data_IF_864173037217
#
_entry.id   IF_864173037217
#
_cell.length_a   1.000
_cell.length_b   1.000
_cell.length_c   1.000
_cell.angle_alpha   90.00
_cell.angle_beta   90.00
_cell.angle_gamma   90.00
#
_symmetry.space_group_name_H-M   'P 1'
#
loop_
_entity.id
_entity.type
_entity.pdbx_description
1 polymer ?
#
# COMPACT_ATOMS: atom_id res chain seq x y z
N UNK A 1 -12.57 4.23 18.23
CA UNK A 1 -13.66 4.91 17.60
C UNK A 1 -13.79 3.99 15.99
N UNK A 2 -14.98 3.54 15.70
CA UNK A 2 -14.54 2.82 14.57
C UNK A 2 -15.13 4.16 13.40
N UNK A 3 -14.06 3.68 12.34
CA UNK A 3 -14.32 4.81 11.25
C UNK A 3 -15.40 4.21 10.42
N UNK A 4 -16.09 5.23 9.82
CA UNK A 4 -17.26 5.34 9.34
C UNK A 4 -17.28 5.46 8.00
N UNK A 5 -16.95 4.06 6.67
CA UNK A 5 -16.55 4.66 5.50
C UNK A 5 -17.81 4.92 4.86
N UNK A 6 -17.75 5.59 4.07
CA UNK A 6 -19.05 5.57 2.47
C UNK A 6 -18.73 5.20 1.29
N UNK A 7 -18.92 4.06 0.91
CA UNK A 7 -18.05 3.17 -0.41
C UNK A 7 -18.71 3.55 -1.15
N UNK A 8 -17.76 3.95 -2.20
CA UNK A 8 -18.06 4.55 -3.59
C UNK A 8 -17.04 3.48 -4.47
N UNK A 9 -16.28 2.85 -4.47
CA UNK A 9 -15.48 1.64 -4.92
C UNK A 9 -16.31 0.82 -4.89
N UNK A 10 -16.01 -0.49 -6.29
CA UNK A 10 -16.39 -1.84 -6.11
C UNK A 10 -15.58 -1.91 -5.64
N UNK A 11 -15.82 -3.52 -4.36
CA UNK A 11 -14.94 -3.94 -3.52
C UNK A 11 -14.76 -5.07 -3.53
N UNK A 12 -13.77 -6.36 -4.08
CA UNK A 12 -13.42 -7.71 -3.74
C UNK A 12 -12.94 -7.90 -2.58
N UNK A 13 -13.78 -8.74 -1.92
CA UNK A 13 -12.49 -10.02 -0.74
C UNK A 13 -11.75 -10.25 -1.43
N UNK A 14 -10.36 -10.40 -1.05
CA UNK A 14 -9.20 -11.45 -2.07
C UNK A 14 -9.24 -12.95 -1.42
N UNK A 15 -9.80 -12.98 -1.12
CA UNK A 15 -10.03 -14.38 0.10
C UNK A 15 -11.06 -15.11 -0.66
N UNK A 16 -11.84 -14.24 -1.39
CA UNK A 16 -12.92 -14.59 -2.76
C UNK A 16 -12.60 -14.96 -4.32
N UNK A 17 -12.16 -13.50 -3.73
CA UNK A 17 -11.74 -13.18 -6.01
C UNK A 17 -10.38 -13.98 -6.34
N UNK A 18 -10.17 -13.68 -7.61
CA UNK A 18 -9.39 -14.59 -7.70
C UNK A 18 -8.55 -13.30 -9.53
N UNK A 19 -7.28 -13.35 -9.24
CA UNK A 19 -6.89 -12.42 -10.38
C UNK A 19 -7.35 -13.06 -11.67
N UNK A 20 -7.40 -11.76 -12.69
CA UNK A 20 -7.71 -12.52 -14.20
C UNK A 20 -7.04 -11.98 -15.36
N UNK A 21 -6.86 -12.51 -16.48
CA UNK A 21 -5.60 -12.76 -17.43
C UNK A 21 -5.58 -10.70 -17.71
N UNK A 22 -7.43 -9.86 -17.63
CA UNK A 22 -7.05 -8.86 -17.92
C UNK A 22 -6.94 -7.80 -17.23
N UNK A 23 -6.63 -8.12 -15.71
CA UNK A 23 -6.19 -7.55 -14.97
C UNK A 23 -5.17 -6.62 -14.66
N UNK A 24 -4.90 -5.86 -14.07
CA UNK A 24 -4.08 -4.35 -14.20
C UNK A 24 -4.16 -4.06 -12.68
N UNK A 25 -3.02 -4.76 -11.71
CA UNK A 25 -3.58 -3.88 -10.47
C UNK A 25 -2.07 -3.35 -9.87
N UNK A 26 -2.67 -2.05 -9.21
CA UNK A 26 -1.81 -1.44 -8.40
C UNK A 26 -1.46 -1.85 -7.09
N UNK A 27 -0.69 -2.36 -6.30
CA UNK A 27 -0.26 -2.56 -5.23
C UNK A 27 0.15 -1.22 -4.45
N UNK A 28 -0.54 -1.17 -3.21
CA UNK A 28 -0.44 -0.07 -2.17
C UNK A 28 0.82 -0.10 -1.37
N UNK A 29 1.03 1.02 -0.99
CA UNK A 29 2.33 1.20 -0.03
C UNK A 29 2.23 -0.01 1.28
N UNK A 30 1.19 -0.27 1.91
CA UNK A 30 1.17 -1.02 2.91
C UNK A 30 1.22 -2.38 2.67
N UNK A 31 0.68 -2.77 1.71
CA UNK A 31 0.85 -4.18 1.14
C UNK A 31 2.33 -4.54 0.28
N UNK A 32 2.70 -3.57 -0.30
CA UNK A 32 4.76 -3.81 -0.37
C UNK A 32 5.41 -3.83 0.40
N UNK A 33 5.37 -2.99 1.77
CA UNK A 33 5.79 -3.05 2.62
C UNK A 33 5.72 -4.41 3.21
N UNK A 34 4.21 -5.15 3.56
CA UNK A 34 4.69 -6.24 4.30
C UNK A 34 4.86 -7.39 3.69
N UNK A 35 5.06 -7.31 1.80
CA UNK A 35 5.81 -8.56 1.09
C UNK A 35 7.23 -8.20 1.34
N UNK A 36 7.51 -6.47 1.71
CA UNK A 36 9.35 -6.85 1.27
C UNK A 36 10.16 -6.32 2.51
N UNK A 37 9.40 -6.01 3.44
CA UNK A 37 10.58 -5.33 4.48
C UNK A 37 10.29 -6.62 5.24
N UNK A 38 11.70 -6.98 5.93
CA UNK A 38 12.20 -8.20 6.53
C UNK A 38 11.85 -7.89 8.27
N UNK A 39 11.73 -6.80 8.88
CA UNK A 39 11.15 -6.72 10.34
C UNK A 39 9.76 -7.53 10.63
N UNK A 40 8.78 -7.35 9.39
CA UNK A 40 7.56 -7.47 9.66
C UNK A 40 7.14 -9.27 9.90
N UNK A 41 8.19 -9.87 9.19
CA UNK A 41 8.03 -11.15 9.07
C UNK A 41 8.67 -11.63 10.24
N UNK A 42 9.00 -11.14 11.29
CA UNK A 42 9.53 -11.56 12.77
C UNK A 42 8.18 -11.25 13.63
N UNK A 43 7.17 -10.98 12.80
CA UNK A 43 5.86 -10.56 13.88
C UNK A 43 5.54 -11.89 14.04
N UNK A 44 5.02 -11.80 15.42
CA UNK A 44 4.09 -13.00 16.56
C UNK A 44 3.47 -12.92 16.20
N UNK A 45 2.38 -12.19 15.95
CA UNK A 45 0.76 -11.67 16.14
C UNK A 45 0.13 -12.49 14.85
N UNK A 46 -0.69 -14.04 15.34
CA UNK A 46 -0.53 -15.00 14.10
C UNK A 46 -2.04 -14.03 13.31
N UNK A 47 -2.39 -13.19 13.82
CA UNK A 47 -3.78 -12.58 12.92
C UNK A 47 -3.33 -11.94 11.59
N UNK A 48 -2.12 -11.12 12.31
CA UNK A 48 -1.18 -10.09 11.16
C UNK A 48 -0.66 -10.95 10.30
N UNK A 49 0.19 -11.58 11.07
CA UNK A 49 0.69 -12.74 9.78
C UNK A 49 -0.56 -13.75 8.48
N UNK A 50 -1.79 -13.96 9.36
CA UNK A 50 -2.96 -14.32 8.32
C UNK A 50 -3.28 -13.16 7.21
N UNK A 51 -2.94 -12.47 7.66
CA UNK A 51 -3.78 -11.27 6.43
C UNK A 51 -2.43 -10.88 5.73
N UNK A 52 -1.73 -10.69 6.10
CA UNK A 52 -0.28 -10.46 5.20
C UNK A 52 -0.51 -11.57 4.26
N UNK A 53 -0.07 -12.74 5.01
CA UNK A 53 -0.21 -14.53 3.85
C UNK A 53 -1.38 -13.95 2.60
N UNK A 54 -2.23 -13.59 3.16
CA UNK A 54 -3.27 -13.45 2.08
C UNK A 54 -3.53 -12.15 0.74
N UNK A 55 -2.77 -11.28 1.34
CA UNK A 55 -2.42 -10.45 0.57
C UNK A 55 -0.75 -10.85 -0.65
N UNK A 56 -0.12 -11.71 -0.06
CA UNK A 56 1.14 -12.38 -0.17
C UNK A 56 0.54 -13.49 -1.75
N UNK A 57 -0.24 -13.98 -0.94
CA UNK A 57 -1.03 -15.30 -1.78
C UNK A 57 -1.72 -14.77 -3.54
N UNK A 58 -2.69 -13.42 -3.20
CA UNK A 58 -3.29 -12.94 -4.09
C UNK A 58 -2.57 -12.39 -5.20
N UNK A 59 -1.31 -11.46 -4.48
CA UNK A 59 -0.19 -11.03 -5.22
C UNK A 59 0.39 -12.00 -5.76
N UNK A 60 0.93 -12.93 -5.51
CA UNK A 60 1.47 -14.15 -6.40
C UNK A 60 0.41 -14.74 -7.64
N UNK A 61 -0.63 -14.79 -7.13
CA UNK A 61 -1.84 -15.40 -7.96
C UNK A 61 -2.11 -14.68 -8.99
N UNK A 62 -1.44 -13.55 -9.16
CA UNK A 62 -1.49 -12.64 -10.60
C UNK A 62 -0.51 -13.34 -11.30
N UNK A 63 0.98 -14.03 -10.90
CA UNK A 63 1.81 -14.44 -12.59
C UNK A 63 1.10 -15.69 -12.79
N UNK A 64 0.61 -16.05 -11.99
CA UNK A 64 -0.38 -17.86 -12.80
C UNK A 64 -1.81 -17.45 -13.45
N UNK A 65 -2.24 -16.42 -13.13
CA UNK A 65 -3.59 -15.76 -14.24
C UNK A 65 -2.76 -14.80 -14.76
N UNK A 66 -1.53 -14.48 -15.22
CA UNK A 66 -0.77 -13.67 -16.46
C UNK A 66 -1.30 -11.76 -16.03
N UNK A 67 -2.37 -11.80 -15.07
CA UNK A 67 -2.46 -10.55 -14.72
C UNK A 67 -0.95 -9.65 -14.36
N UNK A 68 -1.54 -7.96 -14.45
CA UNK A 68 -0.25 -7.18 -14.38
C UNK A 68 -0.45 -6.40 -12.81
N UNK A 69 0.81 -6.69 -12.55
CA UNK A 69 1.09 -5.81 -11.07
C UNK A 69 2.06 -5.05 -11.40
N UNK A 70 1.61 -3.64 -11.39
CA UNK A 70 2.34 -2.38 -11.09
C UNK A 70 2.51 -1.76 -9.48
N UNK A 71 3.21 -0.84 -9.67
CA UNK A 71 3.68 -0.06 -8.41
C UNK A 71 3.98 1.49 -8.65
N UNK A 72 3.56 2.29 -7.37
CA UNK A 72 3.87 3.65 -8.23
C UNK A 72 5.28 4.12 -7.73
N UNK A 73 6.25 5.18 -8.39
CA UNK A 73 7.42 5.38 -7.52
C UNK A 73 7.79 6.28 -6.34
N UNK A 74 6.39 6.95 -6.12
CA UNK A 74 6.37 7.31 -4.87
C UNK A 74 6.05 6.55 -3.76
N UNK A 75 5.77 5.16 -4.13
CA UNK A 75 6.06 4.25 -2.35
C UNK A 75 7.30 4.06 -1.96
N UNK A 76 8.42 4.40 -2.84
CA UNK A 76 9.81 4.14 -2.16
C UNK A 76 9.79 5.10 -1.03
N UNK A 77 9.15 6.95 -1.34
CA UNK A 77 9.54 8.03 -0.37
C UNK A 77 8.55 7.14 0.91
N UNK A 78 7.26 6.49 1.15
CA UNK A 78 6.78 6.25 1.87
C UNK A 78 7.33 4.47 2.36
N UNK A 79 7.60 4.11 1.74
CA UNK A 79 8.53 2.36 2.26
C UNK A 79 9.68 2.71 2.90
N UNK A 80 10.82 4.35 2.31
CA UNK A 80 11.91 4.88 3.56
C UNK A 80 10.96 5.25 4.63
N UNK A 81 10.24 6.03 4.84
CA UNK A 81 10.14 6.74 5.73
C UNK A 81 9.53 5.68 6.84
N UNK A 82 8.34 4.46 6.53
CA UNK A 82 7.79 3.67 7.41
C UNK A 82 8.96 2.92 8.20
N UNK A 83 10.08 2.17 7.36
CA UNK A 83 11.35 1.34 7.53
C UNK A 83 11.74 2.07 8.38
N UNK A 84 12.19 3.32 8.07
CA UNK A 84 13.10 4.27 9.27
C UNK A 84 12.06 4.36 10.39
N UNK A 85 11.45 4.54 10.42
CA UNK A 85 10.08 4.81 11.87
C UNK A 85 10.98 3.58 12.39
N UNK A 86 9.99 2.42 11.63
CA UNK A 86 10.30 1.13 12.79
C UNK A 86 11.75 0.95 12.95
N UNK A 87 12.80 0.89 12.28
CA UNK A 87 13.80 0.26 12.76
C UNK A 87 14.62 1.49 13.71
N UNK A 88 13.95 2.50 14.04
CA UNK A 88 14.02 3.45 15.00
C UNK A 88 13.08 2.95 16.26
N UNK A 89 12.09 2.91 16.27
CA UNK A 89 11.59 2.34 17.52
C UNK A 89 11.82 0.65 18.08
N UNK A 90 12.37 0.07 17.17
CA UNK A 90 13.17 -0.90 17.27
C UNK A 90 14.67 -0.45 18.50
N UNK A 91 14.98 0.50 17.93
CA UNK A 91 16.65 0.95 18.49
C UNK A 91 16.14 1.63 19.67
N UNK A 92 14.85 2.30 19.90
CA UNK A 92 14.33 2.54 20.98
C UNK A 92 13.87 1.44 21.85
N UNK A 93 13.12 0.59 21.66
CA UNK A 93 13.24 -0.57 22.76
C UNK A 93 14.15 -1.03 23.51
N UNK A 94 15.73 -1.12 23.08
CA UNK A 94 16.76 -1.70 23.74
C UNK A 94 17.28 -0.34 23.81
N UNK A 95 17.66 0.47 23.41
CA UNK A 95 18.81 1.57 23.65
C UNK A 95 18.44 2.64 24.07
N UNK A 96 17.06 2.98 24.51
CA UNK A 96 16.19 4.40 24.79
C UNK A 96 15.53 5.39 24.09
N UNK A 97 15.29 6.56 24.37
CA UNK A 97 14.70 7.40 23.58
C UNK A 97 15.36 8.02 22.75
N UNK A 98 15.22 8.19 21.07
CA UNK A 98 15.68 8.85 20.49
C UNK A 98 14.96 9.54 19.25
N UNK A 99 15.01 10.62 19.12
CA UNK A 99 14.07 11.24 17.98
C UNK A 99 14.83 11.20 16.67
N UNK A 100 13.79 11.26 15.71
CA UNK A 100 13.83 10.79 14.08
C UNK A 100 15.10 11.31 13.89
N UNK A 101 15.45 12.72 13.45
CA UNK A 101 16.34 13.71 13.22
C UNK A 101 17.59 13.24 13.64
N UNK A 102 17.63 12.70 14.93
CA UNK A 102 18.90 12.61 16.00
C UNK A 102 18.81 11.47 15.46
N UNK A 103 18.50 10.13 15.44
CA UNK A 103 18.47 8.70 14.98
C UNK A 103 19.15 8.65 13.31
N UNK A 104 18.63 9.37 12.95
CA UNK A 104 19.29 9.77 10.96
C UNK A 104 20.81 10.29 11.20
N UNK A 105 20.84 10.98 12.13
CA UNK A 105 22.20 12.40 12.16
C UNK A 105 23.10 11.60 12.78
N UNK A 106 23.34 10.84 13.81
CA UNK A 106 23.78 10.88 15.04
C UNK A 106 24.53 9.00 14.93
N UNK A 107 23.48 8.45 14.47
CA UNK A 107 23.64 6.89 14.44
C UNK A 107 23.78 5.93 12.93
N UNK A 108 25.28 6.07 12.74
CA UNK A 108 25.97 6.31 11.41
C UNK A 108 25.19 4.49 10.95
N UNK A 109 25.73 3.49 11.95
CA UNK A 109 25.36 1.85 11.50
C UNK A 109 24.05 1.48 11.50
N UNK A 110 23.14 2.19 12.72
CA UNK A 110 21.69 2.23 12.45
C UNK A 110 20.91 3.03 10.81
N UNK A 111 21.69 4.07 10.39
CA UNK A 111 21.57 4.72 9.13
C UNK A 111 22.00 3.46 8.04
N UNK A 112 23.11 2.99 8.50
CA UNK A 112 23.60 2.07 7.12
C UNK A 112 22.64 1.18 7.32
N UNK A 113 21.75 0.41 7.78
CA UNK A 113 20.65 -0.61 8.45
C UNK A 113 19.75 -0.22 7.90
N UNK A 114 19.01 0.86 8.38
CA UNK A 114 17.94 1.39 7.21
C UNK A 114 18.23 1.22 6.12
N UNK A 115 19.66 1.94 5.51
CA UNK A 115 19.30 2.28 4.26
C UNK A 115 19.31 1.00 3.48
N UNK A 116 19.99 -0.12 3.75
CA UNK A 116 20.27 -1.87 3.56
C UNK A 116 18.40 -1.98 3.43
N UNK A 117 17.82 -2.30 4.43
CA UNK A 117 16.79 -2.30 4.27
C UNK A 117 15.54 -1.49 3.71
N UNK A 118 15.56 -0.75 3.15
CA UNK A 118 15.13 0.04 1.91
C UNK A 118 15.30 -0.77 1.06
N UNK A 119 16.98 -0.57 0.59
CA UNK A 119 17.08 -1.07 -0.59
C UNK A 119 16.77 -2.53 -1.04
N UNK A 120 16.57 -3.64 -0.26
CA UNK A 120 16.32 -4.62 -0.27
C UNK A 120 14.80 -4.90 -0.46
N UNK A 121 14.15 -4.01 0.35
CA UNK A 121 12.89 -3.64 -0.24
C UNK A 121 12.06 -3.36 -1.21
N UNK A 122 12.82 -2.54 -1.51
CA UNK A 122 12.77 -1.58 -3.14
C UNK A 122 12.99 -2.40 -4.51
N UNK A 123 14.41 -3.38 -3.65
CA UNK A 123 14.30 -4.24 -5.25
C UNK A 123 13.34 -5.21 -5.49
N UNK A 124 13.08 -6.16 -4.40
CA UNK A 124 11.83 -6.97 -4.04
C UNK A 124 10.72 -5.70 -4.90
N UNK A 125 10.24 -5.02 -4.56
CA UNK A 125 9.11 -4.35 -4.93
C UNK A 125 9.37 -4.04 -6.68
N UNK A 126 10.25 -4.00 -7.01
CA UNK A 126 10.71 -3.55 -8.51
C UNK A 126 10.83 -4.73 -9.94
N UNK A 127 11.28 -6.21 -8.85
CA UNK A 127 10.87 -7.16 -8.92
C UNK A 127 9.23 -7.93 -9.45
N UNK A 128 8.53 -7.35 -8.51
CA UNK A 128 7.06 -7.33 -8.62
C UNK A 128 6.53 -7.34 -9.71
N UNK A 129 7.03 -6.26 -9.91
CA UNK A 129 5.59 -5.61 -10.83
C UNK A 129 6.38 -4.37 -11.96
N UNK A 130 5.41 -3.91 -12.73
CA UNK A 130 6.09 -2.30 -13.64
C UNK A 130 5.50 -1.44 -13.10
N UNK A 131 6.37 -0.14 -13.00
CA UNK A 131 6.39 1.33 -12.61
C UNK A 131 5.05 2.13 -13.50
N UNK A 132 4.16 1.87 -12.59
CA UNK A 132 3.47 3.19 -13.01
C UNK A 132 3.58 4.40 -12.35
N UNK A 133 4.48 5.33 -13.52
CA UNK A 133 5.21 6.37 -13.34
C UNK A 133 4.02 7.46 -13.21
N UNK A 134 4.34 8.25 -12.23
CA UNK A 134 4.15 9.82 -11.81
C UNK A 134 5.05 10.72 -11.80
N UNK A 135 4.42 11.58 -12.23
CA UNK A 135 5.72 13.36 -12.51
C UNK A 135 5.15 14.46 -11.55
N UNK A 136 5.71 14.54 -10.78
CA UNK A 136 5.06 15.31 -9.53
C UNK A 136 5.90 17.05 -10.51
N UNK A 137 4.59 17.38 -10.93
CA UNK A 137 4.89 18.80 -11.34
C UNK A 137 3.57 19.40 -11.27
N UNK A 138 3.25 20.83 -11.56
CA UNK A 138 2.01 22.01 -11.34
C UNK A 138 0.74 21.62 -11.71
N UNK A 139 1.10 20.63 -12.87
CA UNK A 139 -0.39 19.86 -13.62
C UNK A 139 -0.43 18.96 -12.38
N UNK A 140 -0.38 18.19 -12.36
CA UNK A 140 -0.05 16.70 -11.49
C UNK A 140 -0.71 17.25 -9.91
N UNK A 141 0.23 18.42 -9.11
CA UNK A 141 0.11 18.63 -7.88
C UNK A 141 -1.55 19.19 -7.55
N UNK A 142 -2.02 20.09 -8.90
CA UNK A 142 -3.07 21.15 -9.12
C UNK A 142 -4.16 19.86 -9.32
N UNK A 143 -4.23 19.03 -9.87
CA UNK A 143 -5.14 17.84 -9.97
C UNK A 143 -5.57 16.86 -8.51
N UNK A 144 -4.26 16.64 -7.52
CA UNK A 144 -4.24 16.35 -6.77
C UNK A 144 -4.87 17.18 -5.66
N UNK A 145 -4.88 18.35 -5.31
CA UNK A 145 -4.97 19.31 -4.93
C UNK A 145 -6.78 19.70 -4.64
N UNK A 146 -7.35 19.43 -5.80
CA UNK A 146 -8.57 19.09 -6.37
C UNK A 146 -8.97 18.02 -6.12
N UNK A 147 -8.57 16.94 -6.00
CA UNK A 147 -8.94 15.67 -5.76
C UNK A 147 -9.12 15.57 -4.31
N UNK A 148 -8.18 16.01 -3.33
CA UNK A 148 -8.51 16.23 -1.93
C UNK A 148 -9.19 16.95 -1.63
N UNK A 149 -10.05 18.03 -2.09
CA UNK A 149 -11.23 18.81 -1.75
C UNK A 149 -12.53 17.47 -1.72
N UNK A 150 -12.28 16.61 -2.34
CA UNK A 150 -13.48 15.22 -2.74
C UNK A 150 -13.26 14.16 -1.94
N UNK A 151 -11.94 13.61 -2.18
CA UNK A 151 -11.84 12.38 -1.98
C UNK A 151 -11.12 12.38 -0.69
N UNK A 152 -11.38 11.18 0.64
CA UNK A 152 -10.46 10.97 1.76
C UNK A 152 -9.50 10.45 1.34
N UNK A 153 -8.55 10.72 1.24
CA UNK A 153 -7.36 9.76 1.19
C UNK A 153 -6.03 10.68 1.62
N UNK A 154 -5.17 9.75 1.93
CA UNK A 154 -3.97 11.07 2.27
C UNK A 154 -3.36 11.48 1.23
N UNK A 155 -2.07 12.40 1.50
CA UNK A 155 -1.45 13.15 0.72
C UNK A 155 -0.85 12.21 -0.17
N UNK A 156 0.03 10.78 -0.46
CA UNK A 156 0.76 9.93 -1.00
C UNK A 156 -0.81 9.28 -2.27
N UNK A 157 -1.80 8.84 -1.26
CA UNK A 157 -2.33 8.01 -1.95
C UNK A 157 -3.12 8.94 -3.63
N UNK A 158 -3.22 10.43 -3.14
CA UNK A 158 -3.52 11.76 -4.36
C UNK A 158 -3.02 11.28 -5.39
N UNK A 159 -1.36 10.89 -5.34
CA UNK A 159 -0.32 11.02 -6.44
C UNK A 159 -0.61 9.84 -7.25
N UNK A 160 -0.56 8.76 -6.03
CA UNK A 160 -1.14 7.32 -6.71
C UNK A 160 -2.37 7.21 -7.06
N UNK A 161 -3.39 7.70 -7.11
CA UNK A 161 -4.64 7.73 -8.03
C UNK A 161 -4.67 8.42 -9.38
N UNK A 162 -3.27 9.88 -9.34
CA UNK A 162 -3.05 10.48 -10.47
C UNK A 162 -2.32 9.55 -11.16
N UNK A 163 -1.59 8.75 -10.82
CA UNK A 163 -0.78 8.03 -11.94
C UNK A 163 -1.52 6.60 -12.24
N UNK A 164 -2.80 6.42 -11.57
CA UNK A 164 -3.37 5.05 -11.84
C UNK A 164 -4.43 5.65 -12.81
N UNK A 165 -5.02 6.84 -12.91
CA UNK A 165 -5.75 7.97 -13.63
C UNK A 165 -5.13 8.22 -15.16
N UNK A 166 -3.97 8.41 -15.10
CA UNK A 166 -2.86 8.20 -16.34
C UNK A 166 -3.04 7.53 -16.96
N UNK A 167 -2.97 6.33 -16.15
CA UNK A 167 -2.24 4.75 -16.76
C UNK A 167 -3.45 3.75 -17.47
N UNK A 168 -4.99 4.51 -16.90
CA UNK A 168 -6.19 3.80 -17.22
C UNK A 168 -6.45 2.47 -15.93
N UNK A 169 -5.20 2.50 -15.13
CA UNK A 169 -5.58 1.57 -14.39
C UNK A 169 -6.41 1.59 -13.24
N UNK A 170 -7.66 1.01 -12.84
CA UNK A 170 -8.47 1.29 -12.00
C UNK A 170 -8.48 0.38 -10.61
N UNK A 171 -7.54 -1.08 -10.73
CA UNK A 171 -7.42 -1.96 -9.65
C UNK A 171 -6.66 -1.35 -8.82
N UNK A 172 -6.53 -1.39 -7.60
CA UNK A 172 -5.62 -1.42 -6.46
C UNK A 172 -5.66 -2.47 -5.27
N UNK A 173 -4.59 -2.96 -5.06
CA UNK A 173 -4.45 -3.84 -4.14
C UNK A 173 -4.39 -3.37 -2.56
N UNK A 174 -5.25 -3.30 -1.94
CA UNK A 174 -4.44 -2.31 0.11
C UNK A 174 -5.53 -2.71 0.87
N UNK A 175 -4.93 -2.64 2.00
CA UNK A 175 -5.64 -2.77 3.08
C UNK A 175 -6.05 -1.77 3.81
N UNK A 176 -5.68 -0.06 2.79
CA UNK A 176 -6.51 1.02 3.37
C UNK A 176 -7.87 1.19 2.91
N UNK A 177 -8.54 1.58 4.00
CA UNK A 177 -10.12 1.96 3.40
C UNK A 177 -10.57 3.03 3.13
N UNK A 178 -9.62 3.92 3.08
CA UNK A 178 -9.53 5.35 2.29
C UNK A 178 -9.34 5.20 1.17
N UNK A 179 -9.14 4.41 0.48
CA UNK A 179 -9.57 4.07 -1.20
C UNK A 179 -10.84 3.74 -1.59
N UNK A 180 -11.50 2.50 -0.46
CA UNK A 180 -12.24 2.29 -0.53
C UNK A 180 -13.86 3.86 -0.62
N UNK A 181 -13.16 4.74 -0.14
CA UNK A 181 -14.21 5.86 -0.61
C UNK A 181 -13.95 6.83 -1.84
N UNK A 182 -12.86 6.54 -2.93
CA UNK A 182 -13.24 6.83 -4.02
C UNK A 182 -13.76 6.24 -5.44
N UNK A 183 -14.58 6.64 -5.63
CA UNK A 183 -15.19 6.30 -7.34
C UNK A 183 -14.36 5.86 -8.09
N UNK A 184 -15.14 4.79 -8.90
CA UNK A 184 -14.48 4.56 -9.95
C UNK A 184 -13.78 3.79 -10.20
N UNK A 185 -12.68 3.48 -9.14
CA UNK A 185 -11.64 2.01 -8.80
C UNK A 185 -12.50 0.86 -8.19
N UNK A 186 -11.82 -0.19 -8.23
CA UNK A 186 -11.73 -1.65 -8.19
C UNK A 186 -10.95 -1.76 -6.64
N UNK A 187 -11.59 -1.80 -5.80
CA UNK A 187 -10.78 -1.93 -4.57
C UNK A 187 -10.42 -3.98 -4.09
N UNK A 188 -9.35 -3.97 -3.91
CA UNK A 188 -9.24 -5.45 -3.95
C UNK A 188 -8.87 -6.02 -2.13
N UNK A 189 -9.26 -5.72 -1.08
CA UNK A 189 -8.81 -5.75 0.24
C UNK A 189 -9.18 -7.61 0.82
N UNK A 190 -8.38 -7.63 1.85
CA UNK A 190 -8.93 -8.51 3.18
C UNK A 190 -9.18 -8.08 4.68
N UNK A 191 -9.74 -6.32 4.53
CA UNK A 191 -9.81 -5.33 5.23
C UNK A 191 -11.60 -5.69 5.38
N UNK A 192 -11.75 -6.54 6.67
CA UNK A 192 -12.89 -6.84 7.22
C UNK A 192 -13.78 -5.59 7.32
N UNK A 193 -13.44 -4.50 8.27
CA UNK A 193 -14.18 -3.19 8.13
C UNK A 193 -14.23 -2.92 6.54
N UNK A 194 -14.04 -2.86 5.65
CA UNK A 194 -14.06 -2.05 4.40
C UNK A 194 -15.43 -3.24 3.73
N UNK A 195 -14.95 -4.92 3.69
CA UNK A 195 -15.50 -5.81 3.34
C UNK A 195 -17.15 -5.45 3.79
N UNK A 196 -17.37 -5.49 5.13
CA UNK A 196 -18.79 -5.53 5.73
C UNK A 196 -19.50 -4.21 5.14
N UNK A 197 -18.87 -2.81 5.14
CA UNK A 197 -19.23 -1.81 5.33
C UNK A 197 -19.61 -1.75 3.56
N UNK A 198 -19.26 -2.69 2.82
CA UNK A 198 -19.26 -2.51 1.69
C UNK A 198 -20.85 -3.51 0.97
N UNK A 199 -20.42 -4.70 1.55
CA UNK A 199 -21.64 -5.60 1.70
C UNK A 199 -23.26 -4.65 2.37
N UNK A 200 -22.96 -4.07 3.64
CA UNK A 200 -24.03 -3.60 4.20
C UNK A 200 -24.49 -2.40 2.99
N UNK A 201 -23.53 -1.46 2.14
CA UNK A 201 -24.15 -0.88 1.27
C UNK A 201 -23.92 -1.30 -0.29
N UNK A 202 -24.05 -2.49 -0.30
CA UNK A 202 -24.55 -3.27 -1.59
C UNK A 202 -23.30 -2.74 -2.60
N UNK A 203 -21.91 -2.98 -2.39
CA UNK A 203 -20.79 -2.28 -3.22
C UNK A 203 -19.80 -3.37 -3.23
N UNK A 204 -19.90 -4.43 -2.50
CA UNK A 204 -18.86 -5.74 -2.05
C UNK A 204 -19.49 -6.77 -3.78
N UNK A 205 -18.64 -6.95 -4.43
CA UNK A 205 -18.61 -7.44 -5.80
C UNK A 205 -18.38 -9.10 -5.68
N UNK A 206 -19.39 -10.03 -6.21
CA UNK A 206 -18.21 -10.87 -6.30
C UNK A 206 -17.53 -11.49 -7.61
N UNK A 207 -16.61 -12.10 -7.25
CA UNK A 207 -15.88 -12.13 -8.41
C UNK A 207 -15.30 -13.93 -8.45
#
# INVERSE_FOLDING_TARGET
>A
MSVHYTIQADVFDIGQASPRESDCFLVDSNVLLWMTYSKLRDVEDPKRVQIMNRYADFVNGTGTSNSKVCYCGLSLAELAHIIEKTEREIYVASAGAVGAKEYRQNFAAEREQVISEIEAAWAQVTSLGELLPVTIDSVTTAAALNRLQTERVDGYDLFILESMRNHGVVQVITDDGDFATVPGIQVFTANNNVIKTAHAQGRLISR
#
